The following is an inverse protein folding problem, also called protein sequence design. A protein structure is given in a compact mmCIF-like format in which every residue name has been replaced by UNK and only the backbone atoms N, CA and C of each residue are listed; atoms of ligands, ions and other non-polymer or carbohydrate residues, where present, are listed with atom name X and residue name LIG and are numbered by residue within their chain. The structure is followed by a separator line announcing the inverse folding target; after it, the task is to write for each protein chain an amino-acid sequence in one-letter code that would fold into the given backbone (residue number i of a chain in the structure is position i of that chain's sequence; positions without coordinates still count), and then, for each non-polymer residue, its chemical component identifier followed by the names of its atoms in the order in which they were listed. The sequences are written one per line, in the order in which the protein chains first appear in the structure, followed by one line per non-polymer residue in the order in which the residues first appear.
data_IF_553566613090
#
_entry.id   IF_553566613090
#
_cell.length_a   1.000
_cell.length_b   1.000
_cell.length_c   1.000
_cell.angle_alpha   90.00
_cell.angle_beta   90.00
_cell.angle_gamma   90.00
#
_symmetry.space_group_name_H-M   'P 1'
#
loop_
_entity.id
_entity.type
_entity.pdbx_description
1 polymer ?
#
# COMPACT_ATOMS: atom_id res chain seq x y z
N UNK A 1 -60.30 20.09 -53.35
CA UNK A 1 -60.72 18.82 -54.30
C UNK A 1 -60.18 17.74 -53.57
N UNK A 2 -60.09 17.38 -52.60
CA UNK A 2 -61.25 16.70 -52.07
C UNK A 2 -61.01 16.54 -50.69
N UNK A 3 -62.46 17.29 -50.18
CA UNK A 3 -62.87 17.02 -48.42
C UNK A 3 -63.62 15.55 -48.21
N UNK A 4 -62.91 15.41 -46.75
CA UNK A 4 -64.35 14.34 -46.09
C UNK A 4 -64.31 14.43 -45.01
N UNK A 5 -64.91 15.07 -43.86
CA UNK A 5 -64.67 14.77 -42.38
C UNK A 5 -66.40 14.53 -41.53
N UNK A 6 -66.01 13.58 -40.81
CA UNK A 6 -66.99 12.99 -39.98
C UNK A 6 -66.55 12.06 -39.27
N UNK A 7 -66.23 12.84 -37.94
CA UNK A 7 -67.46 12.73 -36.54
C UNK A 7 -67.60 12.23 -35.81
N UNK A 8 -67.80 11.67 -34.58
CA UNK A 8 -68.07 11.17 -33.55
C UNK A 8 -68.52 9.79 -33.18
N UNK A 9 -68.39 9.11 -32.17
CA UNK A 9 -68.33 9.25 -30.77
C UNK A 9 -68.47 7.54 -30.61
N UNK A 10 -67.86 7.75 -29.07
CA UNK A 10 -68.08 7.21 -27.64
C UNK A 10 -66.60 6.02 -27.30
N UNK A 11 -66.88 6.88 -26.34
CA UNK A 11 -66.06 6.47 -24.99
C UNK A 11 -66.09 5.03 -24.61
N UNK A 12 -64.79 4.29 -24.10
CA UNK A 12 -65.20 3.88 -23.15
C UNK A 12 -63.57 4.06 -22.18
N UNK A 13 -63.72 4.50 -21.05
CA UNK A 13 -63.06 4.35 -19.90
C UNK A 13 -62.36 3.06 -19.44
N UNK A 14 -61.48 2.85 -19.53
CA UNK A 14 -60.59 1.81 -18.86
C UNK A 14 -59.62 2.05 -17.63
N UNK A 15 -59.80 2.39 -16.68
CA UNK A 15 -58.71 2.11 -15.74
C UNK A 15 -58.40 1.10 -15.79
N UNK A 16 -56.98 1.74 -16.19
CA UNK A 16 -55.49 0.65 -16.30
C UNK A 16 -54.74 0.94 -14.68
N UNK A 17 -54.81 0.04 -14.13
CA UNK A 17 -54.66 -0.31 -12.90
C UNK A 17 -52.84 -0.26 -12.85
N UNK A 18 -52.40 0.60 -12.47
CA UNK A 18 -50.27 0.62 -12.38
C UNK A 18 -49.89 -0.26 -11.14
N UNK A 19 -50.09 -1.09 -11.38
CA UNK A 19 -49.31 -2.02 -10.40
C UNK A 19 -47.58 -1.60 -10.10
N UNK A 20 -47.55 -0.86 -9.00
CA UNK A 20 -46.54 -0.90 -8.67
C UNK A 20 -45.52 -1.86 -8.15
N UNK A 21 -44.98 -2.50 -9.15
CA UNK A 21 -44.22 -3.47 -8.51
C UNK A 21 -42.68 -3.08 -8.09
N UNK A 22 -42.80 -2.52 -6.35
CA UNK A 22 -41.76 -2.35 -5.35
C UNK A 22 -41.28 -3.54 -5.44
N UNK A 23 -39.80 -3.64 -6.25
CA UNK A 23 -38.89 -4.39 -5.97
C UNK A 23 -38.33 -4.29 -4.44
N UNK A 24 -38.76 -4.61 -3.59
CA UNK A 24 -37.97 -4.39 -2.26
C UNK A 24 -36.27 -5.62 -2.50
N UNK A 25 -35.46 -4.73 -3.14
CA UNK A 25 -33.91 -5.31 -2.98
C UNK A 25 -33.66 -5.47 -1.94
N UNK A 26 -34.19 -7.17 -1.25
CA UNK A 26 -33.29 -7.42 0.15
C UNK A 26 -32.01 -7.24 -0.12
N UNK A 27 -30.90 -6.34 -0.03
CA UNK A 27 -29.79 -6.45 0.64
C UNK A 27 -29.44 -7.32 1.22
N UNK A 28 -28.90 -8.50 0.83
CA UNK A 28 -29.00 -9.08 2.54
C UNK A 28 -27.57 -8.66 2.62
N UNK A 29 -27.12 -8.54 4.54
CA UNK A 29 -26.10 -7.76 4.69
C UNK A 29 -25.08 -8.83 4.52
N UNK A 30 -24.02 -8.21 3.70
CA UNK A 30 -23.03 -9.12 3.86
C UNK A 30 -22.48 -9.51 4.96
N UNK A 31 -22.24 -10.17 5.61
CA UNK A 31 -21.90 -10.96 7.14
C UNK A 31 -20.69 -10.43 6.64
N UNK A 32 -19.74 -9.53 7.29
CA UNK A 32 -18.36 -10.04 6.85
C UNK A 32 -17.44 -11.31 7.57
N UNK A 33 -17.31 -11.83 7.09
CA UNK A 33 -16.52 -13.08 7.48
C UNK A 33 -15.28 -12.87 8.23
N UNK A 34 -15.82 -12.93 9.47
CA UNK A 34 -14.95 -12.51 10.57
C UNK A 34 -13.70 -12.61 10.34
N UNK A 35 -12.60 -11.95 10.47
CA UNK A 35 -11.39 -11.91 10.08
C UNK A 35 -10.50 -13.25 11.10
N UNK A 36 -9.87 -14.09 10.17
CA UNK A 36 -9.43 -15.24 10.87
C UNK A 36 -8.28 -14.98 12.44
N UNK A 37 -8.76 -16.07 13.17
CA UNK A 37 -8.30 -15.93 14.81
C UNK A 37 -6.62 -15.41 14.77
N UNK A 38 -6.11 -15.86 13.63
CA UNK A 38 -4.65 -15.68 14.21
C UNK A 38 -4.58 -13.91 13.80
N UNK A 39 -5.63 -12.76 13.27
CA UNK A 39 -4.95 -11.63 12.94
C UNK A 39 -5.26 -10.74 14.32
N UNK A 40 -5.90 -12.05 15.49
CA UNK A 40 -5.47 -11.13 16.69
C UNK A 40 -4.53 -10.78 17.49
N UNK A 41 -3.51 -11.98 17.08
CA UNK A 41 -1.96 -11.43 17.51
C UNK A 41 -1.22 -10.59 16.36
N UNK A 42 -1.51 -10.13 15.46
CA UNK A 42 -0.87 -8.73 15.16
C UNK A 42 -0.99 -8.03 16.04
N UNK A 43 0.12 -7.40 16.45
CA UNK A 43 0.61 -6.36 17.63
C UNK A 43 -0.43 -5.24 16.65
N UNK A 44 -1.10 -4.08 17.88
CA UNK A 44 -1.71 -3.27 17.49
C UNK A 44 -0.39 -1.93 17.45
N UNK A 45 0.73 -1.91 18.13
CA UNK A 45 1.34 -0.89 17.73
C UNK A 45 2.56 -0.91 16.96
N UNK A 46 3.23 0.28 16.77
CA UNK A 46 4.61 0.01 16.00
C UNK A 46 6.21 0.66 16.84
N UNK A 47 6.93 0.00 15.85
CA UNK A 47 7.31 -0.80 14.19
C UNK A 47 6.43 -2.24 15.04
N UNK A 48 6.22 -3.02 14.11
CA UNK A 48 6.00 -4.50 14.11
C UNK A 48 6.55 -5.47 12.92
N UNK A 49 6.60 -5.16 11.90
CA UNK A 49 7.79 -5.67 11.37
C UNK A 49 9.32 -5.75 11.58
N UNK A 50 10.10 -6.96 11.69
CA UNK A 50 11.40 -7.26 11.91
C UNK A 50 11.72 -6.84 13.58
N UNK A 51 11.08 -6.22 14.36
CA UNK A 51 11.18 -5.49 15.84
C UNK A 51 9.99 -5.06 15.91
N UNK A 52 10.04 -4.50 17.15
CA UNK A 52 8.97 -3.71 18.11
C UNK A 52 9.70 -2.85 19.33
N UNK A 53 8.71 -2.77 20.36
CA UNK A 53 9.38 -1.71 21.27
C UNK A 53 9.69 -2.81 22.05
N UNK A 54 9.49 -3.73 22.81
CA UNK A 54 10.11 -4.94 23.40
C UNK A 54 11.70 -5.28 22.93
N UNK A 55 11.27 -5.73 21.64
CA UNK A 55 12.82 -5.97 21.22
C UNK A 55 13.40 -5.18 20.92
N UNK A 56 13.16 -4.05 20.69
CA UNK A 56 13.62 -2.36 20.06
C UNK A 56 15.18 -2.39 20.60
N UNK A 57 15.77 -2.38 22.25
CA UNK A 57 16.62 -2.10 23.22
C UNK A 57 17.90 -3.17 22.69
N UNK A 58 17.44 -4.27 22.54
CA UNK A 58 18.37 -5.49 21.86
C UNK A 58 18.74 -5.51 20.46
N UNK A 59 17.78 -5.03 19.35
CA UNK A 59 18.33 -4.67 18.24
C UNK A 59 19.76 -3.42 18.24
N UNK A 60 19.10 -2.46 19.13
CA UNK A 60 19.80 -1.46 19.30
C UNK A 60 21.33 -1.61 19.60
N UNK A 61 21.13 -2.63 20.74
CA UNK A 61 22.40 -2.96 21.73
C UNK A 61 23.65 -3.59 20.60
N UNK A 62 22.59 -4.67 19.63
CA UNK A 62 23.92 -5.50 18.66
C UNK A 62 23.93 -4.51 17.65
N UNK A 63 23.31 -3.49 16.77
CA UNK A 63 23.71 -2.52 16.24
C UNK A 63 25.09 -1.53 16.57
N UNK A 64 25.42 -0.74 17.68
CA UNK A 64 25.96 -0.15 18.39
C UNK A 64 27.47 -1.22 19.14
N UNK A 65 26.69 -2.56 18.76
CA UNK A 65 27.75 -3.32 19.75
C UNK A 65 28.50 -4.32 18.39
N UNK A 66 27.76 -5.55 18.52
CA UNK A 66 28.70 -6.80 17.73
C UNK A 66 28.65 -6.21 16.08
N UNK A 67 27.22 -5.99 15.89
CA UNK A 67 26.90 -5.69 14.53
C UNK A 67 27.58 -3.79 13.91
N UNK A 68 28.48 -3.52 14.50
CA UNK A 68 29.13 -1.74 14.41
C UNK A 68 29.46 -1.67 12.86
N UNK A 69 30.18 -2.71 13.00
CA UNK A 69 30.96 -2.75 11.48
C UNK A 69 30.07 -2.59 10.42
N UNK A 70 28.98 -3.26 10.40
CA UNK A 70 27.79 -3.05 9.28
C UNK A 70 26.76 -2.04 9.42
N UNK A 71 26.81 -1.40 10.74
CA UNK A 71 25.79 -0.37 10.88
C UNK A 71 26.58 0.77 9.98
N UNK A 72 27.90 0.85 10.76
CA UNK A 72 29.04 1.73 9.94
C UNK A 72 29.08 2.06 8.90
N UNK A 73 28.55 0.73 7.63
CA UNK A 73 28.87 0.53 6.31
C UNK A 73 26.95 0.98 5.93
N UNK A 74 26.44 1.37 6.76
CA UNK A 74 24.76 1.48 6.28
C UNK A 74 25.11 3.21 6.13
N UNK A 75 25.65 3.79 7.46
CA UNK A 75 26.15 5.18 7.31
C UNK A 75 26.52 5.19 6.42
N UNK A 76 27.87 5.05 6.06
CA UNK A 76 28.98 5.02 4.55
C UNK A 76 28.15 5.34 3.11
N UNK A 77 26.87 4.50 3.49
CA UNK A 77 26.08 4.17 1.86
C UNK A 77 25.21 5.21 1.58
N UNK A 78 24.21 5.99 3.14
CA UNK A 78 23.37 6.72 3.19
C UNK A 78 23.84 8.39 2.83
N UNK A 79 25.32 8.47 3.85
CA UNK A 79 26.46 9.22 3.26
C UNK A 79 26.51 9.47 1.71
N UNK A 80 26.33 8.99 1.05
CA UNK A 80 26.53 9.04 -0.59
C UNK A 80 25.36 9.32 -1.44
N UNK A 81 23.88 9.26 -0.61
CA UNK A 81 22.89 9.68 -1.16
C UNK A 81 22.56 11.23 -1.58
N UNK A 82 22.85 11.82 -2.35
CA UNK A 82 22.31 13.19 -2.13
C UNK A 82 21.08 13.91 -1.86
N UNK A 83 20.82 15.35 -1.73
CA UNK A 83 19.37 15.57 -0.84
C UNK A 83 18.77 15.77 -1.50
N UNK A 84 18.81 16.15 -2.99
CA UNK A 84 17.67 15.44 -4.19
C UNK A 84 17.93 14.23 -5.07
N UNK A 85 17.63 12.91 -4.38
CA UNK A 85 17.94 11.76 -5.03
C UNK A 85 17.49 12.16 -6.99
N UNK A 86 18.39 11.28 -7.89
CA UNK A 86 18.04 12.05 -8.99
C UNK A 86 16.98 10.94 -9.26
N UNK A 87 15.87 11.52 -9.68
CA UNK A 87 14.75 10.51 -10.04
C UNK A 87 15.03 9.32 -11.00
N UNK A 88 14.51 8.39 -10.90
CA UNK A 88 14.64 7.35 -12.20
C UNK A 88 15.36 5.79 -11.10
N UNK A 89 15.38 5.49 -10.28
CA UNK A 89 15.45 4.18 -9.30
C UNK A 89 15.17 4.23 -8.35
N UNK A 90 14.75 3.50 -7.82
CA UNK A 90 14.12 2.84 -6.42
C UNK A 90 14.78 3.25 -5.10
N UNK A 91 14.38 3.67 -3.97
CA UNK A 91 14.87 3.68 -3.19
C UNK A 91 14.55 3.31 -1.60
N UNK A 92 13.56 2.00 -1.56
CA UNK A 92 12.59 1.94 -0.92
C UNK A 92 13.98 0.97 -0.16
N UNK A 93 15.16 0.50 -0.17
CA UNK A 93 16.00 0.04 0.86
C UNK A 93 17.25 1.31 1.24
N UNK A 94 17.15 2.04 0.36
CA UNK A 94 17.54 3.32 1.41
C UNK A 94 16.87 3.63 2.46
N UNK A 95 15.44 3.94 2.04
CA UNK A 95 14.66 4.38 3.32
C UNK A 95 14.25 3.29 3.98
N UNK A 96 14.66 2.31 4.67
CA UNK A 96 14.39 1.58 5.76
C UNK A 96 15.77 1.03 6.30
N UNK A 97 17.15 1.60 5.34
CA UNK A 97 18.14 1.85 6.05
C UNK A 97 18.68 3.07 6.99
N UNK A 98 18.14 4.23 6.14
CA UNK A 98 18.19 5.67 7.17
C UNK A 98 16.77 5.91 7.69
N UNK A 99 15.31 4.57 7.92
CA UNK A 99 14.58 4.83 9.01
C UNK A 99 15.38 3.91 10.05
N UNK A 100 15.99 2.99 10.00
CA UNK A 100 16.60 2.30 10.89
C UNK A 100 17.63 3.05 11.73
N UNK A 101 18.94 3.26 10.98
CA UNK A 101 19.88 4.71 11.60
C UNK A 101 19.10 5.67 12.80
N UNK A 102 18.14 5.98 12.17
CA UNK A 102 17.66 7.41 12.62
C UNK A 102 17.10 6.45 13.63
N UNK A 103 16.36 5.80 13.91
CA UNK A 103 16.26 5.21 15.13
C UNK A 103 17.08 4.91 16.35
N UNK A 104 18.21 4.40 15.42
CA UNK A 104 19.31 4.11 16.46
C UNK A 104 20.50 5.46 16.93
N UNK A 105 20.31 6.34 16.25
CA UNK A 105 21.05 7.66 16.38
C UNK A 105 20.76 8.67 16.81
N UNK A 106 18.79 8.77 16.51
CA UNK A 106 18.03 9.92 16.83
C UNK A 106 18.38 11.04 16.37
N UNK A 107 18.97 11.29 14.98
CA UNK A 107 19.61 12.03 14.62
C UNK A 107 18.66 12.82 12.98
N UNK A 108 17.61 14.01 13.08
CA UNK A 108 17.02 14.47 12.62
C UNK A 108 17.25 14.31 10.77
N UNK A 109 18.45 14.48 10.91
CA UNK A 109 19.06 14.64 9.03
C UNK A 109 18.75 13.27 8.61
N UNK A 110 18.43 11.93 9.18
CA UNK A 110 18.53 10.32 9.24
C UNK A 110 16.84 10.62 9.07
N UNK A 111 15.64 11.21 10.06
CA UNK A 111 14.68 11.00 10.01
C UNK A 111 14.05 11.57 8.07
N UNK A 112 15.00 12.90 7.68
CA UNK A 112 14.58 13.42 6.63
C UNK A 112 15.23 12.94 5.54
N UNK A 113 16.16 12.27 5.69
CA UNK A 113 16.71 11.18 4.72
C UNK A 113 15.48 9.76 4.12
N UNK A 114 15.23 9.53 5.23
CA UNK A 114 14.19 8.35 5.05
C UNK A 114 12.90 8.66 4.60
N UNK A 115 11.89 9.83 4.83
CA UNK A 115 10.91 10.56 4.49
C UNK A 115 11.25 10.60 2.68
N UNK A 116 12.69 10.99 2.38
CA UNK A 116 12.87 11.71 0.68
C UNK A 116 12.66 10.69 -0.12
N UNK A 117 13.53 9.15 0.93
CA UNK A 117 14.02 8.09 -0.17
C UNK A 117 12.56 7.25 0.04
N UNK A 118 11.82 7.10 0.94
CA UNK A 118 10.83 6.61 0.81
C UNK A 118 9.34 6.84 -0.17
N UNK A 119 9.22 8.27 -0.13
CA UNK A 119 8.58 8.92 -1.02
C UNK A 119 9.31 8.71 -2.62
N UNK A 120 10.54 9.68 -2.64
CA UNK A 120 10.98 8.97 -3.82
C UNK A 120 10.75 7.29 -4.35
N UNK A 121 10.64 6.14 -3.52
CA UNK A 121 10.25 4.97 -4.06
C UNK A 121 8.97 4.94 -4.30
N UNK A 122 7.90 5.17 -3.94
CA UNK A 122 6.89 5.62 -4.17
C UNK A 122 6.35 6.43 -5.54
N UNK A 123 7.28 7.34 -5.79
CA UNK A 123 7.09 7.98 -6.90
C UNK A 123 7.61 6.96 -7.89
N UNK A 124 8.98 6.55 -8.18
CA UNK A 124 9.30 5.37 -8.67
C UNK A 124 8.45 4.06 -9.38
N UNK A 125 7.45 3.85 -8.37
CA UNK A 125 7.10 2.85 -7.84
C UNK A 125 5.57 3.34 -9.48
N UNK A 126 5.13 4.30 -9.23
CA UNK A 126 3.90 5.10 -9.63
C UNK A 126 4.17 5.25 -11.17
N UNK A 127 5.93 5.82 -11.43
CA UNK A 127 6.17 6.18 -12.64
C UNK A 127 6.67 4.88 -13.52
N UNK A 128 6.60 3.61 -13.22
CA UNK A 128 7.33 2.40 -13.39
C UNK A 128 5.44 1.81 -13.86
N UNK A 129 4.74 1.83 -13.18
CA UNK A 129 3.69 1.11 -13.25
C UNK A 129 2.35 2.34 -14.92
N UNK A 130 2.87 3.41 -14.61
CA UNK A 130 2.29 4.27 -15.53
C UNK A 130 2.98 4.16 -17.07
N UNK A 131 4.24 3.65 -16.93
CA UNK A 131 5.20 3.49 -18.24
C UNK A 131 4.76 2.35 -18.82
N UNK A 132 4.36 0.96 -17.75
CA UNK A 132 3.80 -0.59 -18.24
C UNK A 132 5.98 -1.25 -18.44
N UNK A 133 5.93 -0.46 -16.93
CA UNK A 133 7.53 -1.24 -16.72
C UNK A 133 7.06 -1.80 -15.23
N UNK A 134 8.45 -2.83 -15.36
CA UNK A 134 8.60 -3.80 -14.09
C UNK A 134 9.70 -2.95 -13.38
N UNK A 135 9.93 -2.94 -12.03
CA UNK A 135 10.27 -2.58 -10.80
C UNK A 135 11.59 -3.15 -10.43
N UNK A 136 11.35 -4.74 -10.45
CA UNK A 136 12.41 -5.72 -10.19
C UNK A 136 11.44 -6.77 -9.98
N UNK A 137 11.88 -7.88 -10.53
CA UNK A 137 11.82 -9.09 -10.17
C UNK A 137 11.63 -9.41 -8.97
N UNK A 138 12.75 -9.03 -8.08
CA UNK A 138 12.24 -9.22 -6.59
C UNK A 138 11.61 -8.23 -5.51
N UNK A 139 10.93 -8.67 -5.08
CA UNK A 139 10.33 -7.54 -3.64
C UNK A 139 11.04 -7.18 -3.16
N UNK A 140 12.25 -7.24 -2.78
CA UNK A 140 13.51 -6.64 -2.33
C UNK A 140 12.93 -5.26 -1.64
N UNK A 141 12.88 -4.42 -2.72
CA UNK A 141 13.31 -2.84 -2.35
C UNK A 141 11.80 -2.26 -1.95
N UNK A 142 10.67 -2.78 -2.81
CA UNK A 142 9.37 -2.34 -2.38
C UNK A 142 9.12 -3.13 -1.00
N UNK A 143 9.31 -4.34 -0.35
CA UNK A 143 9.40 -4.63 0.69
C UNK A 143 9.85 -3.67 2.22
N UNK A 144 11.41 -2.96 1.77
CA UNK A 144 11.87 -2.14 2.29
C UNK A 144 11.16 -0.81 2.75
N UNK A 145 10.78 -0.52 1.26
CA UNK A 145 9.45 0.53 1.57
C UNK A 145 8.53 0.74 2.73
N UNK A 146 7.95 -0.64 2.69
CA UNK A 146 7.18 -1.30 3.59
C UNK A 146 7.53 -0.63 4.80
N UNK A 147 8.73 -1.73 5.15
CA UNK A 147 9.48 -0.89 6.69
C UNK A 147 9.57 -0.05 6.88
N UNK A 148 10.46 0.95 5.63
CA UNK A 148 10.57 2.19 6.51
C UNK A 148 9.26 3.09 6.75
N UNK A 149 8.34 2.64 6.49
CA UNK A 149 6.75 3.09 7.27
C UNK A 149 6.51 2.90 8.28
N UNK A 150 6.34 1.58 8.63
CA UNK A 150 6.53 0.64 9.43
C UNK A 150 7.22 1.50 11.10
N UNK A 151 8.10 1.24 10.48
CA UNK A 151 9.49 1.76 11.42
C UNK A 151 9.07 3.23 11.89
N UNK A 152 9.23 4.26 10.66
CA UNK A 152 8.67 5.63 11.01
C UNK A 152 7.62 5.81 11.28
N UNK A 153 6.79 5.17 11.41
CA UNK A 153 5.23 5.41 12.13
C UNK A 153 4.88 6.32 13.08
N UNK A 154 5.54 5.82 14.20
CA UNK A 154 5.42 6.99 15.32
C UNK A 154 6.04 8.76 14.70
N UNK A 155 6.98 8.65 13.82
CA UNK A 155 7.50 9.78 13.72
C UNK A 155 6.83 10.43 12.36
N UNK A 156 5.85 10.12 11.72
CA UNK A 156 5.46 10.54 10.88
C UNK A 156 3.83 11.12 11.15
N UNK A 157 3.69 12.21 10.40
CA UNK A 157 2.27 12.80 10.72
C UNK A 157 1.42 12.31 10.40
N UNK A 158 0.04 12.58 10.75
CA UNK A 158 -1.35 11.60 9.90
C UNK A 158 -0.87 11.90 8.73
N UNK A 159 -1.50 12.67 8.31
CA UNK A 159 -1.10 13.17 6.54
C UNK A 159 -0.10 11.99 6.13
N UNK A 160 1.16 12.35 6.38
CA UNK A 160 2.11 11.49 5.83
C UNK A 160 1.86 9.80 6.16
N UNK A 161 0.99 9.39 6.64
CA UNK A 161 1.06 8.20 6.93
C UNK A 161 0.29 7.98 6.18
N UNK A 162 -0.79 8.60 6.08
CA UNK A 162 -2.03 8.25 5.33
C UNK A 162 -1.56 8.38 3.59
N UNK A 163 -1.14 9.64 3.40
CA UNK A 163 -0.57 9.30 1.80
C UNK A 163 0.28 8.49 1.49
N UNK A 164 1.51 7.88 2.50
CA UNK A 164 2.41 7.15 2.07
C UNK A 164 2.06 5.80 1.78
N UNK A 165 1.29 5.69 2.92
CA UNK A 165 0.62 3.99 2.77
C UNK A 165 -0.74 3.78 1.80
N UNK A 166 -1.32 4.58 1.46
CA UNK A 166 -2.35 4.79 0.66
C UNK A 166 -1.78 4.48 -0.68
N UNK A 167 -0.72 5.30 -1.01
CA UNK A 167 -0.22 5.47 -2.26
C UNK A 167 0.49 3.96 -2.98
N UNK A 168 1.34 2.87 -1.88
CA UNK A 168 1.82 1.89 -1.25
C UNK A 168 0.29 0.99 -1.95
N UNK A 169 -0.03 1.19 -1.02
CA UNK A 169 -1.24 0.39 -1.46
C UNK A 169 -1.99 0.03 -2.94
N UNK A 170 -2.17 1.43 -3.43
CA UNK A 170 -2.78 1.68 -4.70
C UNK A 170 -1.90 1.15 -5.78
N UNK A 171 -0.46 1.47 -5.64
CA UNK A 171 0.21 1.08 -6.85
C UNK A 171 0.66 -0.52 -6.90
N UNK A 172 0.71 -0.97 -5.77
CA UNK A 172 0.80 -2.40 -5.89
C UNK A 172 -0.57 -2.88 -6.41
N UNK A 173 -1.69 -2.36 -6.09
CA UNK A 173 -3.00 -3.40 -6.47
C UNK A 173 -3.27 -2.86 -7.68
N UNK A 174 -2.91 -1.35 -8.47
CA UNK A 174 -2.86 -1.62 -9.90
C UNK A 174 -1.63 -2.63 -10.19
N UNK A 175 -0.50 -2.75 -9.87
CA UNK A 175 0.12 -3.87 -10.69
C UNK A 175 -0.12 -4.92 -10.82
N UNK A 176 -0.84 -5.71 -9.55
CA UNK A 176 -1.00 -6.59 -9.36
C UNK A 176 -2.43 -7.19 -10.47
N UNK A 177 -3.37 -5.99 -10.83
CA UNK A 177 -4.66 -6.13 -11.65
C UNK A 177 -3.96 -5.78 -12.71
N UNK A 178 -3.20 -4.92 -13.55
CA UNK A 178 -2.40 -4.82 -14.22
C UNK A 178 -3.45 -5.69 -15.66
N UNK A 179 -4.31 -5.04 -16.50
CA UNK A 179 -4.55 -5.84 -18.06
C UNK A 179 -4.13 -5.09 -19.21
N UNK A 180 -3.20 -6.11 -20.03
CA UNK A 180 -2.74 -6.87 -20.16
C UNK A 180 -1.38 -6.94 -19.10
N UNK A 181 -0.88 -8.08 -18.34
CA UNK A 181 0.08 -7.92 -17.74
C UNK A 181 1.22 -6.97 -17.79
N UNK A 182 1.89 -6.36 -16.83
CA UNK A 182 3.35 -5.66 -17.21
C UNK A 182 4.43 -6.38 -17.64
N UNK A 183 5.35 -6.36 -18.79
CA UNK A 183 5.92 -7.08 -19.53
C UNK A 183 7.24 -7.54 -18.64
N UNK A 184 7.37 -8.72 -18.10
CA UNK A 184 8.59 -9.08 -16.77
C UNK A 184 8.37 -8.88 -15.49
N UNK A 185 6.93 -8.51 -15.36
CA UNK A 185 6.21 -8.22 -14.05
C UNK A 185 6.08 -9.72 -13.44
N UNK A 186 7.01 -9.91 -12.11
CA UNK A 186 6.85 -11.33 -11.60
C UNK A 186 5.61 -11.00 -10.26
N UNK A 187 4.85 -12.38 -10.86
CA UNK A 187 3.38 -12.75 -9.94
C UNK A 187 3.43 -13.62 -9.03
N UNK A 188 4.28 -14.49 -8.64
CA UNK A 188 4.50 -15.31 -7.72
C UNK A 188 4.30 -15.18 -6.67
N UNK A 189 3.86 -15.40 -5.41
CA UNK A 189 3.38 -15.72 -4.34
C UNK A 189 4.40 -15.80 -2.67
N UNK A 190 4.06 -15.80 -2.12
CA UNK A 190 4.67 -15.94 -0.82
C UNK A 190 5.72 -17.02 -0.90
N UNK A 191 5.23 -17.84 -1.18
CA UNK A 191 5.67 -18.86 -1.04
C UNK A 191 7.49 -19.12 -2.41
N UNK A 192 8.07 -18.47 -3.00
CA UNK A 192 9.03 -18.71 -3.62
C UNK A 192 9.98 -17.89 -3.34
N UNK A 193 10.23 -17.01 -2.35
CA UNK A 193 11.22 -16.66 -1.57
C UNK A 193 11.30 -15.12 -1.88
N UNK A 194 10.86 -14.03 -1.75
CA UNK A 194 10.55 -13.05 -2.14
C UNK A 194 10.35 -12.49 -3.45
N UNK A 195 10.67 -13.51 -4.50
CA UNK A 195 9.85 -12.83 -6.01
C UNK A 195 8.59 -12.61 -5.51
N UNK A 196 8.44 -11.61 -7.14
CA UNK A 196 7.09 -11.29 -7.42
C UNK A 196 6.47 -10.00 -6.59
N UNK A 197 5.79 -9.38 -6.90
CA UNK A 197 5.06 -8.34 -6.28
C UNK A 197 4.06 -8.90 -5.20
N UNK A 198 3.33 -9.64 -5.50
CA UNK A 198 2.42 -10.39 -4.82
C UNK A 198 2.71 -10.44 -2.85
N UNK A 199 4.46 -10.88 -3.04
CA UNK A 199 4.70 -11.05 -1.61
C UNK A 199 4.85 -9.89 -0.94
N UNK A 200 4.56 -8.45 -1.19
CA UNK A 200 4.65 -7.18 -0.88
C UNK A 200 3.20 -7.25 0.13
N UNK A 201 2.39 -8.01 -0.31
CA UNK A 201 0.68 -7.97 0.11
C UNK A 201 0.59 -8.59 1.93
N UNK A 202 1.60 -9.72 1.87
CA UNK A 202 1.40 -10.02 3.37
C UNK A 202 2.60 -8.73 4.30
N UNK A 203 3.35 -8.19 4.07
CA UNK A 203 3.88 -7.10 4.60
C UNK A 203 3.08 -6.12 5.09
N UNK A 204 2.46 -5.58 3.94
CA UNK A 204 1.29 -4.13 4.04
C UNK A 204 -0.07 -4.94 4.51
N UNK A 205 -0.50 -5.64 4.33
CA UNK A 205 -1.32 -6.86 5.20
C UNK A 205 -1.17 -6.28 7.34
N UNK A 206 -0.18 -7.01 7.13
CA UNK A 206 0.33 -6.89 8.29
C UNK A 206 0.90 -5.36 8.93
N UNK A 207 1.80 -4.76 8.42
CA UNK A 207 1.29 -3.10 8.66
C UNK A 207 0.43 -1.97 8.81
N UNK A 208 -0.15 -2.31 7.88
CA UNK A 208 -1.57 -1.39 7.34
C UNK A 208 -2.97 -1.95 8.53
N UNK A 209 -2.81 -3.33 9.24
CA UNK A 209 -3.74 -3.85 10.06
C UNK A 209 -4.24 -2.45 10.83
N UNK A 210 -5.06 -2.62 11.22
CA UNK A 210 -6.15 -1.34 12.34
C UNK A 210 -5.42 0.14 12.44
N UNK A 211 -4.94 0.38 11.03
CA UNK A 211 -4.34 1.78 10.79
C UNK A 211 -5.59 2.54 10.37
N UNK A 212 -6.77 2.08 9.55
CA UNK A 212 -7.96 2.70 9.35
C UNK A 212 -7.15 3.15 7.90
N UNK A 213 -6.00 2.78 7.53
CA UNK A 213 -5.89 3.41 5.82
C UNK A 213 -5.59 2.23 5.01
N UNK A 214 -6.52 2.24 4.16
CA UNK A 214 -6.91 1.25 3.06
C UNK A 214 -6.93 0.23 2.72
N UNK A 215 -6.92 -0.76 4.11
CA UNK A 215 -6.77 -2.20 3.00
C UNK A 215 -7.81 -2.71 1.98
N UNK A 216 -8.99 -2.30 2.46
CA UNK A 216 -10.46 -2.99 1.72
C UNK A 216 -9.85 -3.03 0.03
N UNK A 217 -8.70 -2.37 -0.43
CA UNK A 217 -8.16 -2.81 -2.31
C UNK A 217 -7.37 -3.48 -2.24
N UNK A 218 -6.78 -4.11 -1.11
CA UNK A 218 -5.94 -5.63 -1.53
C UNK A 218 -7.02 -6.44 -1.34
N UNK A 219 -7.52 -7.25 -3.12
CA UNK A 219 -8.34 -7.88 -2.74
C UNK A 219 -7.74 -8.55 -4.23
#
# INVERSE_FOLDING_TARGET
MNSCSLVRLLRSVAFGATATFLLATRAAPAIAAGLPEWTRHIRPDHPRLFFNADTWPQVKARATGAEQAWYRQILAQLDRIPDAPAGGHDLGIEAAQAAFVFLVAEDPRHLALAKRCLAASIDYYEACYAQRKTVNWYSTSRVHAILAWDWLYRHLGEVERREYLSRLIRVLDLVIKARPAIYRENISGYNTGFYGVKNCLWFLGCTGFGTGIETAQVN
#
